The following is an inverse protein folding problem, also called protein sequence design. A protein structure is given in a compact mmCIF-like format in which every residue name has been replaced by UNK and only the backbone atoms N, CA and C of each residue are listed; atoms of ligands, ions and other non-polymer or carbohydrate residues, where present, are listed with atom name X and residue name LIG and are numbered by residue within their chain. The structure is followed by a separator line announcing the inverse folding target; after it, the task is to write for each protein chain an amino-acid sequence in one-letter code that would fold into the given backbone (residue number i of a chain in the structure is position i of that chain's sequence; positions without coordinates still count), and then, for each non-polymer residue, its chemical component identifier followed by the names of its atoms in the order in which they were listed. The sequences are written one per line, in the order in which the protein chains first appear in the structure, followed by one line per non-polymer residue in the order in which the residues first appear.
data_IF_471278076813
#
_entry.id   IF_471278076813
#
_cell.length_a   1.000
_cell.length_b   1.000
_cell.length_c   1.000
_cell.angle_alpha   90.00
_cell.angle_beta   90.00
_cell.angle_gamma   90.00
#
_symmetry.space_group_name_H-M   'P 1'
#
loop_
_entity.id
_entity.type
_entity.pdbx_description
1 polymer ?
#
# COMPACT_ATOMS: atom_id res chain seq x y z
N UNK A 1 31.70 -49.64 40.20
CA UNK A 1 32.95 -48.41 39.39
C UNK A 1 32.11 -49.23 37.87
N UNK A 2 31.28 -48.16 37.54
CA UNK A 2 31.32 -48.51 36.05
C UNK A 2 29.73 -47.23 35.42
N UNK A 3 30.01 -46.03 34.40
CA UNK A 3 29.33 -44.69 34.70
C UNK A 3 28.05 -44.91 34.09
N UNK A 4 26.99 -44.23 34.21
CA UNK A 4 25.99 -44.06 32.98
C UNK A 4 25.95 -43.06 31.95
N UNK A 5 25.60 -43.51 30.83
CA UNK A 5 25.37 -42.56 29.85
C UNK A 5 24.57 -42.11 28.99
N UNK A 6 23.57 -41.52 29.70
CA UNK A 6 22.68 -40.79 29.31
C UNK A 6 22.87 -39.53 28.15
N UNK A 7 22.51 -39.70 26.44
CA UNK A 7 23.01 -39.28 25.80
C UNK A 7 21.66 -38.34 25.59
N UNK A 8 21.04 -36.95 25.79
CA UNK A 8 20.24 -36.39 24.85
C UNK A 8 20.41 -35.89 23.31
N UNK A 9 19.74 -36.65 22.94
CA UNK A 9 19.31 -36.10 21.08
C UNK A 9 18.75 -34.88 21.15
N UNK A 10 19.60 -33.66 20.97
CA UNK A 10 19.09 -32.30 20.83
C UNK A 10 18.67 -32.42 19.08
N UNK A 11 17.48 -32.94 18.97
CA UNK A 11 16.40 -32.18 17.88
C UNK A 11 16.22 -30.20 17.18
N UNK A 12 17.34 -29.95 16.63
CA UNK A 12 17.25 -28.79 16.62
C UNK A 12 16.09 -28.61 15.36
N UNK A 13 15.27 -27.16 15.54
CA UNK A 13 14.32 -27.49 14.44
C UNK A 13 14.66 -26.13 13.97
N UNK A 14 14.55 -26.54 12.42
CA UNK A 14 15.02 -25.47 11.32
C UNK A 14 13.83 -25.32 11.04
N UNK A 15 13.56 -23.79 11.75
CA UNK A 15 11.96 -22.95 11.15
C UNK A 15 12.74 -22.09 9.92
N UNK A 16 12.28 -22.82 8.69
CA UNK A 16 12.16 -22.55 7.33
C UNK A 16 10.78 -21.37 7.24
N UNK A 17 11.51 -20.02 7.79
CA UNK A 17 10.51 -18.87 7.24
C UNK A 17 10.25 -19.06 5.70
N UNK A 18 9.25 -19.63 5.15
CA UNK A 18 9.60 -19.52 3.77
C UNK A 18 8.52 -18.16 3.69
N UNK A 19 9.14 -17.19 3.49
CA UNK A 19 9.04 -16.19 2.95
C UNK A 19 7.84 -15.41 1.38
N UNK A 20 6.93 -15.44 1.30
CA UNK A 20 6.06 -14.87 -0.02
C UNK A 20 6.91 -14.87 -1.17
N UNK A 21 6.95 -15.55 -2.41
CA UNK A 21 8.14 -15.30 -3.34
C UNK A 21 7.54 -14.04 -4.17
N UNK A 22 6.13 -13.49 -3.72
CA UNK A 22 5.72 -12.60 -4.57
C UNK A 22 5.11 -11.85 -3.46
N UNK A 23 5.03 -10.78 -3.42
CA UNK A 23 4.17 -9.41 -2.08
C UNK A 23 3.90 -8.55 -3.03
N UNK A 24 2.46 -8.28 -2.27
CA UNK A 24 1.56 -7.06 -2.61
C UNK A 24 1.74 -6.00 -1.89
N UNK A 25 1.98 -5.06 -2.34
CA UNK A 25 1.90 -3.79 -1.39
C UNK A 25 1.49 -2.66 -2.02
N UNK A 26 0.56 -1.62 -1.43
CA UNK A 26 -0.08 -0.94 -1.67
C UNK A 26 0.24 0.61 -1.68
N UNK A 27 0.12 1.22 -2.90
CA UNK A 27 0.73 2.39 -3.26
C UNK A 27 0.39 4.03 -2.58
N UNK A 28 -1.39 3.93 -3.04
CA UNK A 28 -2.35 4.91 -2.30
C UNK A 28 -2.76 5.03 -0.84
N UNK A 29 -3.47 3.46 -0.87
CA UNK A 29 -3.95 3.23 0.68
C UNK A 29 -3.11 1.79 1.23
N UNK A 30 -1.73 2.19 1.92
CA UNK A 30 -0.90 1.29 2.82
C UNK A 30 -1.86 0.82 3.93
N UNK A 31 -1.21 -0.28 4.49
CA UNK A 31 -2.26 -1.15 5.73
C UNK A 31 -1.89 -0.47 7.13
N UNK A 32 -2.74 0.14 7.66
CA UNK A 32 -3.02 0.51 9.13
C UNK A 32 -2.87 1.93 9.43
N UNK A 33 -3.29 2.93 7.99
CA UNK A 33 -3.41 4.06 7.81
C UNK A 33 -4.43 4.71 7.66
N UNK A 34 -5.04 5.82 7.66
CA UNK A 34 -6.10 6.91 7.73
C UNK A 34 -6.00 7.55 6.66
N UNK A 35 -7.02 7.20 5.51
CA UNK A 35 -7.31 8.50 4.28
C UNK A 35 -8.64 8.72 4.56
N UNK A 36 -8.20 10.07 3.50
CA UNK A 36 -9.23 10.80 3.14
C UNK A 36 -9.75 10.83 1.93
N UNK A 37 -11.29 10.54 1.52
CA UNK A 37 -12.26 10.66 0.58
C UNK A 37 -13.13 11.97 0.10
N UNK A 38 -13.32 12.52 -0.81
CA UNK A 38 -14.14 13.68 -1.22
C UNK A 38 -15.17 12.68 -1.61
N UNK A 39 -16.52 13.16 -0.32
CA UNK A 39 -17.60 12.99 -0.75
C UNK A 39 -18.74 13.21 -1.62
N UNK A 40 -17.75 14.31 -2.77
CA UNK A 40 -18.63 14.99 -3.58
C UNK A 40 -18.10 14.53 -5.02
N UNK A 41 -17.05 13.66 -4.80
CA UNK A 41 -16.75 13.17 -6.22
C UNK A 41 -17.59 10.97 -6.22
N UNK A 42 -18.08 11.47 -7.59
CA UNK A 42 -18.59 10.73 -8.12
C UNK A 42 -18.11 9.51 -9.09
N UNK A 43 -16.76 9.80 -9.17
CA UNK A 43 -15.68 9.19 -9.39
C UNK A 43 -15.79 7.27 -8.96
N UNK A 44 -15.26 6.71 -9.48
CA UNK A 44 -15.31 4.90 -8.78
C UNK A 44 -14.20 5.05 -7.90
N UNK A 45 -14.13 4.34 -6.94
CA UNK A 45 -13.15 4.18 -5.79
C UNK A 45 -11.93 3.06 -6.76
N UNK A 46 -10.82 3.75 -6.65
CA UNK A 46 -9.95 3.02 -6.96
C UNK A 46 -8.80 2.52 -6.38
N UNK A 47 -7.94 1.92 -6.09
CA UNK A 47 -6.48 1.75 -5.41
C UNK A 47 -5.37 0.83 -6.54
N UNK A 48 -4.13 1.64 -5.85
CA UNK A 48 -3.20 0.85 -7.10
C UNK A 48 -1.94 -0.14 -6.37
N UNK A 49 -1.78 -1.35 -6.29
CA UNK A 49 -1.01 -2.21 -5.48
C UNK A 49 0.23 -2.18 -6.77
N UNK A 50 1.80 -2.54 -6.16
CA UNK A 50 2.64 -3.15 -6.68
C UNK A 50 2.54 -4.84 -6.49
N UNK A 51 3.21 -5.78 -7.38
CA UNK A 51 3.81 -7.01 -7.09
C UNK A 51 4.68 -7.02 -6.72
N UNK A 52 6.13 -7.57 -6.01
CA UNK A 52 7.21 -7.32 -5.95
C UNK A 52 7.57 -8.77 -5.69
N UNK A 53 8.83 -9.09 -6.40
CA UNK A 53 9.45 -10.52 -5.66
C UNK A 53 10.52 -10.49 -5.20
N UNK A 54 10.48 -11.86 -4.72
CA UNK A 54 11.64 -11.81 -3.14
C UNK A 54 11.92 -13.09 -3.69
N UNK A 55 13.57 -13.45 -3.66
CA UNK A 55 14.33 -14.28 -4.49
C UNK A 55 14.49 -14.55 -5.66
N UNK A 56 15.28 -15.71 -6.23
CA UNK A 56 15.53 -16.08 -7.66
C UNK A 56 14.40 -16.54 -8.08
N UNK A 57 13.03 -16.71 -7.88
CA UNK A 57 11.66 -16.72 -8.50
C UNK A 57 11.00 -15.50 -8.50
N UNK A 58 10.47 -14.56 -9.10
CA UNK A 58 9.82 -13.45 -8.71
C UNK A 58 8.23 -13.96 -9.01
N UNK A 59 7.18 -12.43 -9.05
CA UNK A 59 5.62 -12.97 -9.13
C UNK A 59 6.02 -13.43 -10.55
N UNK A 60 4.96 -14.28 -10.56
CA UNK A 60 4.62 -15.76 -12.07
C UNK A 60 3.45 -14.83 -12.44
N UNK A 61 3.29 -14.94 -14.36
CA UNK A 61 2.24 -14.32 -14.67
C UNK A 61 1.09 -14.50 -14.35
N UNK A 62 -0.39 -14.16 -13.64
CA UNK A 62 -1.42 -14.23 -13.52
C UNK A 62 -2.23 -13.40 -13.08
N UNK A 63 -3.09 -13.16 -13.50
CA UNK A 63 -4.29 -12.29 -12.90
C UNK A 63 -4.54 -12.24 -12.04
N UNK A 64 -4.89 -11.34 -10.63
CA UNK A 64 -5.66 -11.10 -9.51
C UNK A 64 -6.96 -11.00 -9.30
N UNK A 65 -7.75 -11.49 -8.46
CA UNK A 65 -9.01 -11.03 -8.17
C UNK A 65 -8.88 -10.25 -6.67
N UNK A 66 -9.72 -8.67 -6.88
CA UNK A 66 -9.63 -7.93 -6.16
C UNK A 66 -10.51 -7.19 -5.14
N UNK A 67 -11.46 -7.46 -4.34
CA UNK A 67 -11.89 -7.17 -3.44
C UNK A 67 -12.47 -6.12 -2.62
N UNK A 68 -12.49 -5.22 -2.19
CA UNK A 68 -12.76 -4.04 -1.44
C UNK A 68 -14.16 -4.72 -0.12
N UNK A 69 -13.78 -4.22 1.26
CA UNK A 69 -14.76 -4.62 1.88
C UNK A 69 -14.95 -3.52 2.60
N UNK A 70 -15.89 -3.23 3.55
CA UNK A 70 -16.14 -2.52 4.50
C UNK A 70 -16.11 -3.19 6.06
N UNK A 71 -16.67 -2.43 6.87
CA UNK A 71 -16.52 -2.91 8.30
C UNK A 71 -18.03 -3.51 8.65
N UNK A 72 -18.89 -3.44 7.65
CA UNK A 72 -20.13 -3.93 7.66
C UNK A 72 -20.26 -5.43 7.03
N UNK A 73 -19.15 -5.71 6.09
CA UNK A 73 -19.07 -7.02 5.84
C UNK A 73 -19.41 -6.71 4.32
N UNK A 74 -20.14 -6.07 3.50
CA UNK A 74 -20.57 -5.22 2.30
C UNK A 74 -18.69 -5.71 1.39
N UNK A 75 -19.26 -6.47 0.39
CA UNK A 75 -18.01 -6.71 -0.53
C UNK A 75 -18.08 -6.49 -2.07
N UNK A 76 -17.51 -5.77 -2.75
CA UNK A 76 -17.37 -5.46 -4.13
C UNK A 76 -16.27 -5.63 -4.87
N UNK A 77 -16.78 -6.69 -6.08
CA UNK A 77 -15.79 -7.26 -7.00
C UNK A 77 -14.78 -5.87 -7.81
N UNK A 78 -13.91 -5.59 -7.52
CA UNK A 78 -13.07 -4.61 -8.61
C UNK A 78 -12.41 -5.34 -9.64
N UNK A 79 -12.35 -4.47 -10.45
CA UNK A 79 -11.39 -4.84 -11.55
C UNK A 79 -10.11 -5.85 -11.73
N UNK A 80 -9.47 -6.52 -12.30
CA UNK A 80 -8.43 -7.17 -12.13
C UNK A 80 -7.61 -6.76 -12.20
N UNK A 81 -6.22 -7.41 -11.74
CA UNK A 81 -5.00 -6.85 -12.02
C UNK A 81 -3.78 -7.84 -12.10
N UNK A 82 -2.66 -7.59 -13.36
CA UNK A 82 -1.50 -8.32 -13.53
C UNK A 82 -0.85 -8.72 -12.40
N UNK A 83 -0.44 -9.71 -12.28
CA UNK A 83 0.91 -9.46 -10.98
C UNK A 83 2.36 -9.25 -11.55
N UNK A 84 2.44 -9.28 -12.77
CA UNK A 84 3.62 -9.03 -13.89
C UNK A 84 3.16 -7.95 -14.82
N UNK A 85 4.11 -6.96 -14.82
CA UNK A 85 5.99 -7.00 -14.48
C UNK A 85 5.82 -6.73 -13.23
N UNK A 86 6.60 -7.09 -12.45
CA UNK A 86 7.34 -6.67 -11.09
C UNK A 86 7.52 -5.60 -11.02
N UNK A 87 7.20 -4.83 -9.95
CA UNK A 87 7.19 -3.26 -9.23
C UNK A 87 6.40 -2.52 -10.44
N UNK A 88 5.70 -3.19 -10.80
CA UNK A 88 4.71 -1.94 -11.95
C UNK A 88 3.37 -1.95 -11.30
N UNK A 89 3.24 -0.77 -11.01
CA UNK A 89 2.07 0.33 -10.77
C UNK A 89 0.46 -0.50 -11.58
N UNK A 90 -0.21 -1.14 -10.61
CA UNK A 90 -1.59 -1.76 -11.03
C UNK A 90 -2.80 -1.44 -10.34
N UNK A 91 -3.37 -0.63 -11.43
CA UNK A 91 -4.66 0.27 -10.94
C UNK A 91 -6.06 -0.97 -10.94
N UNK A 92 -6.56 -0.68 -9.96
CA UNK A 92 -7.83 -1.69 -9.95
C UNK A 92 -9.12 -1.00 -9.60
N UNK A 93 -10.44 -0.86 -10.67
CA UNK A 93 -11.66 0.21 -10.38
C UNK A 93 -12.38 -0.94 -9.62
N UNK A 94 -13.26 -0.55 -8.41
CA UNK A 94 -14.03 -0.69 -7.84
C UNK A 94 -15.73 -0.15 -9.00
N UNK A 95 -16.97 -1.24 -8.04
CA UNK A 95 -18.47 -0.98 -8.75
C UNK A 95 -18.97 -0.06 -7.37
N UNK A 96 -18.23 1.09 -6.44
CA UNK A 96 -18.45 1.91 -5.65
C UNK A 96 -17.97 2.94 -6.12
N UNK A 97 -18.65 4.25 -6.01
CA UNK A 97 -18.12 5.86 -6.07
C UNK A 97 -17.34 6.15 -4.94
N UNK A 98 -16.58 7.11 -5.15
CA UNK A 98 -16.49 7.64 -3.74
C UNK A 98 -17.16 8.42 -3.13
N UNK A 99 -18.37 8.96 -3.51
CA UNK A 99 -19.53 10.05 -2.71
C UNK A 99 -20.40 8.47 -1.74
N UNK A 100 -20.24 7.31 -2.34
CA UNK A 100 -21.11 6.04 -1.37
C UNK A 100 -19.79 5.36 -0.30
N UNK A 101 -18.72 6.16 -0.04
CA UNK A 101 -17.71 5.90 0.80
C UNK A 101 -18.55 6.41 2.27
N UNK A 102 -17.95 5.69 3.11
CA UNK A 102 -18.19 6.09 4.57
C UNK A 102 -17.07 6.39 5.34
N UNK A 103 -16.75 6.49 6.83
CA UNK A 103 -15.96 7.14 7.28
C UNK A 103 -15.81 5.78 8.07
N UNK A 104 -14.92 5.08 8.08
CA UNK A 104 -14.82 3.72 9.01
C UNK A 104 -14.17 2.91 8.63
N UNK A 105 -13.98 1.60 8.97
CA UNK A 105 -12.75 0.84 8.47
C UNK A 105 -13.28 -0.24 6.91
N UNK A 106 -12.08 -0.12 5.89
CA UNK A 106 -12.34 -0.63 5.28
C UNK A 106 -10.92 -1.89 4.50
N UNK A 107 -10.73 -2.50 3.71
CA UNK A 107 -9.78 -3.20 3.10
C UNK A 107 -10.03 -3.61 2.00
N UNK A 108 -8.80 -3.93 1.41
CA UNK A 108 -8.97 -5.03 0.08
C UNK A 108 -8.30 -6.30 0.45
N UNK A 109 -8.79 -7.26 -0.39
CA UNK A 109 -8.32 -8.36 -0.76
C UNK A 109 -7.77 -8.51 -1.73
N UNK A 110 -6.74 -9.61 -2.31
CA UNK A 110 -6.02 -9.12 -3.09
C UNK A 110 -5.50 -11.17 -3.28
N UNK A 111 -6.05 -11.30 -4.27
CA UNK A 111 -6.28 -13.29 -4.52
C UNK A 111 -5.85 -13.76 -5.70
N UNK A 112 -4.45 -14.37 -5.71
CA UNK A 112 -4.18 -14.68 -7.27
C UNK A 112 -3.54 -16.32 -7.18
N UNK A 113 -3.83 -17.50 -8.02
CA UNK A 113 -2.82 -18.62 -7.88
C UNK A 113 -1.46 -18.57 -8.50
N UNK A 114 -1.20 -17.73 -8.78
CA UNK A 114 0.42 -17.00 -9.13
C UNK A 114 0.61 -17.65 -10.53
N UNK A 115 -0.31 -18.36 -11.55
CA UNK A 115 0.32 -18.63 -12.46
C UNK A 115 0.83 -20.46 -11.90
N UNK A 116 -0.08 -21.20 -11.47
CA UNK A 116 -0.10 -22.92 -10.52
C UNK A 116 1.46 -22.33 -9.57
N UNK A 117 2.16 -21.31 -9.32
CA UNK A 117 2.72 -21.59 -8.46
C UNK A 117 2.22 -21.27 -6.95
N UNK A 118 3.27 -20.80 -5.99
CA UNK A 118 2.77 -20.29 -4.83
C UNK A 118 1.79 -19.15 -4.53
N UNK A 119 0.09 -19.91 -4.11
CA UNK A 119 -0.96 -18.45 -4.23
C UNK A 119 -0.45 -17.97 -3.67
N UNK A 120 -1.13 -16.13 -3.99
CA UNK A 120 -0.92 -15.23 -2.98
C UNK A 120 -2.27 -14.92 -2.35
N UNK A 121 -2.47 -14.57 -1.30
CA UNK A 121 -3.71 -13.64 -0.67
C UNK A 121 -3.41 -12.40 0.17
N UNK A 122 -3.41 -11.23 -0.24
CA UNK A 122 -3.35 -10.08 0.71
C UNK A 122 -4.15 -9.79 1.18
N UNK A 123 -4.87 -9.30 2.67
CA UNK A 123 -5.65 -8.47 3.13
C UNK A 123 -4.58 -7.24 3.42
N UNK A 124 -5.31 -6.06 2.81
CA UNK A 124 -4.70 -4.69 3.45
C UNK A 124 -6.09 -3.73 3.94
N UNK A 125 -5.63 -3.58 5.23
CA UNK A 125 -6.89 -3.02 6.04
C UNK A 125 -6.21 -1.69 6.59
N UNK A 126 -7.34 -0.23 6.19
CA UNK A 126 -6.73 0.89 6.34
C UNK A 126 -8.51 1.82 6.57
N UNK A 127 -8.24 2.69 7.41
CA UNK A 127 -9.37 3.92 7.67
C UNK A 127 -9.57 5.12 6.60
N UNK A 128 -11.06 5.01 6.75
CA UNK A 128 -11.17 6.35 5.37
C UNK A 128 -11.94 7.20 6.24
N UNK A 129 -11.22 8.76 6.13
CA UNK A 129 -12.24 9.88 6.35
C UNK A 129 -13.21 10.34 5.31
N UNK A 130 -14.59 10.59 5.04
CA UNK A 130 -15.06 10.86 4.06
C UNK A 130 -15.80 12.13 4.80
N UNK A 131 -15.67 13.25 3.47
CA UNK A 131 -16.49 14.73 3.64
C UNK A 131 -15.67 15.52 2.77
N UNK A 132 -16.36 16.34 2.86
CA UNK A 132 -16.38 17.63 1.44
C UNK A 132 -14.68 18.15 1.92
N UNK A 133 -13.60 18.26 0.64
CA UNK A 133 -12.90 19.40 0.93
C UNK A 133 -12.85 20.44 1.14
N UNK A 134 -12.13 21.02 2.32
CA UNK A 134 -11.77 22.33 2.59
C UNK A 134 -10.82 23.14 2.12
N UNK A 135 -10.70 23.97 1.05
CA UNK A 135 -9.83 24.74 0.45
C UNK A 135 -9.18 25.81 1.50
N UNK A 136 -8.16 26.04 1.63
CA UNK A 136 -7.27 27.27 2.49
C UNK A 136 -6.29 27.92 1.50
N UNK A 137 -7.11 29.22 1.10
CA UNK A 137 -5.89 29.96 -0.13
C UNK A 137 -5.08 30.87 0.95
N UNK A 138 -4.05 30.76 0.63
CA UNK A 138 -2.74 31.70 1.00
C UNK A 138 -1.89 32.54 -0.17
N UNK A 139 -2.28 33.81 0.35
CA UNK A 139 -1.25 35.10 -0.15
C UNK A 139 -0.05 35.15 0.36
N UNK A 140 0.83 34.63 0.16
CA UNK A 140 2.81 35.43 -0.09
C UNK A 140 2.50 36.86 0.18
N UNK A 141 3.25 37.48 1.31
CA UNK A 141 3.13 38.63 1.80
C UNK A 141 4.99 38.59 1.27
N UNK A 142 5.43 39.37 0.43
CA UNK A 142 6.97 39.17 -0.33
C UNK A 142 7.29 40.77 0.22
N UNK A 143 7.96 40.76 1.50
CA UNK A 143 9.04 42.09 1.92
C UNK A 143 9.92 42.17 0.92
N UNK A 144 10.37 43.10 0.74
CA UNK A 144 11.70 43.50 -0.22
C UNK A 144 12.22 44.12 0.93
N UNK A 145 13.39 44.11 1.21
CA UNK A 145 14.73 44.46 1.90
C UNK A 145 14.94 45.73 1.04
N UNK A 146 15.47 47.17 1.31
CA UNK A 146 16.81 47.91 0.35
C UNK A 146 17.87 46.84 0.79
N UNK A 147 18.63 46.50 -0.28
CA UNK A 147 20.31 46.74 0.27
C UNK A 147 20.98 47.65 0.82
N UNK A 148 21.47 48.04 1.42
CA UNK A 148 22.19 48.56 1.35
C UNK A 148 23.64 48.69 0.46
N UNK A 149 24.17 49.76 -0.07
CA UNK A 149 25.03 50.08 -1.37
C UNK A 149 26.10 50.42 -0.16
N UNK A 150 27.30 49.86 0.00
CA UNK A 150 28.60 50.87 0.59
C UNK A 150 29.35 51.09 -0.55
N UNK A 151 28.99 51.96 -1.07
CA UNK A 151 30.12 52.74 -1.96
C UNK A 151 31.06 53.45 -1.33
N UNK A 152 32.50 52.99 -1.92
CA UNK A 152 33.48 53.21 -0.80
C UNK A 152 33.96 53.92 -1.81
N UNK A 153 34.44 55.44 -1.34
CA UNK A 153 34.60 56.64 -1.99
C UNK A 153 36.15 56.56 -1.76
N UNK A 154 36.74 56.06 -2.69
CA UNK A 154 38.33 56.41 -2.54
C UNK A 154 39.17 57.84 -3.00
N UNK A 155 39.39 58.39 -1.43
CA UNK A 155 39.79 59.69 -1.96
C UNK A 155 41.21 59.49 -1.39
N UNK A 156 42.04 60.05 -2.57
CA UNK A 156 43.98 60.13 -2.81
C UNK A 156 44.29 61.29 -2.25
#
# INVERSE_FOLDING_TARGET
MFTRLTSPLTVSLLASTVAAKCSSFGIDFQGGNTYFQNVSSTDPFTFVSTFEANEDIGCQKDITNNILYDEAGDEWECTETPTQPDDTKQLSTCPVNKSDLHTGSWGVVIISNNGDAEPIAFDRRFSLVVGEPATTTFTPTVTVRPSCESTASDTR
#
